data_IF_305905569546
#
_entry.id   IF_305905569546
#
_cell.length_a   1.000
_cell.length_b   1.000
_cell.length_c   1.000
_cell.angle_alpha   90.00
_cell.angle_beta   90.00
_cell.angle_gamma   90.00
#
_symmetry.space_group_name_H-M   'P 1'
#
loop_
_entity.id
_entity.type
_entity.pdbx_description
1 polymer ?
#
# COMPACT_ATOMS: atom_id res chain seq x y z
N UNK A 1 6.61 -4.44 9.70
CA UNK A 1 6.39 -3.39 8.78
C UNK A 1 6.68 -4.31 7.40
N UNK A 2 5.79 -4.66 6.31
CA UNK A 2 5.91 -4.55 4.93
C UNK A 2 5.63 -4.04 3.62
N UNK A 3 6.27 -3.95 2.52
CA UNK A 3 6.37 -2.27 1.66
C UNK A 3 6.42 -3.21 0.02
N UNK A 4 5.59 -2.58 -0.02
CA UNK A 4 5.04 -3.13 -1.84
C UNK A 4 4.77 -1.52 -2.54
N UNK A 5 4.54 -2.47 -4.01
CA UNK A 5 4.94 -1.20 -5.51
C UNK A 5 3.45 -1.63 -5.82
N UNK A 6 3.13 -0.58 -6.37
CA UNK A 6 2.06 -0.44 -7.09
C UNK A 6 2.11 0.14 -8.23
N UNK A 7 1.41 -0.39 -9.46
CA UNK A 7 1.42 -0.10 -10.73
C UNK A 7 0.20 0.05 -11.70
N UNK A 8 -0.60 1.39 -11.73
CA UNK A 8 -1.97 1.67 -12.51
C UNK A 8 -1.62 2.85 -13.59
N UNK A 9 -2.88 2.42 -14.18
CA UNK A 9 -3.35 3.57 -14.91
C UNK A 9 -3.15 4.98 -14.73
N UNK A 10 -4.01 5.23 -12.93
CA UNK A 10 -4.32 6.46 -12.67
C UNK A 10 -3.99 6.46 -11.25
N UNK A 11 -3.91 7.29 -10.03
CA UNK A 11 -3.54 7.56 -8.70
C UNK A 11 -4.32 6.87 -8.34
N UNK A 12 -6.07 7.05 -8.81
CA UNK A 12 -7.16 6.31 -7.99
C UNK A 12 -7.35 4.96 -7.99
N UNK A 13 -6.79 4.48 -9.23
CA UNK A 13 -6.75 3.16 -9.32
C UNK A 13 -5.40 2.69 -8.17
N UNK A 14 -4.48 2.96 -8.08
CA UNK A 14 -3.17 2.84 -8.00
C UNK A 14 -3.65 2.65 -5.87
N UNK A 15 -4.34 3.70 -5.37
CA UNK A 15 -4.77 3.77 -4.13
C UNK A 15 -5.92 3.13 -3.90
N UNK A 16 -6.71 2.42 -4.74
CA UNK A 16 -7.37 2.05 -4.27
C UNK A 16 -7.14 0.08 -3.93
N UNK A 17 -5.83 0.00 -4.74
CA UNK A 17 -5.21 -1.27 -4.80
C UNK A 17 -4.38 -1.50 -3.32
N UNK A 18 -3.82 -0.49 -3.07
CA UNK A 18 -2.82 -0.09 -1.95
C UNK A 18 -3.75 -0.64 -1.19
N UNK A 19 -4.70 0.04 -0.82
CA UNK A 19 -5.94 -0.03 0.20
C UNK A 19 -6.59 -1.26 0.39
N UNK A 20 -6.70 -1.99 -0.98
CA UNK A 20 -7.74 -3.24 -0.85
C UNK A 20 -6.86 -4.01 -0.60
N UNK A 21 -4.96 -4.00 -0.85
CA UNK A 21 -3.96 -5.19 -0.44
C UNK A 21 -2.77 -4.67 0.79
N UNK A 22 -2.82 -3.37 1.30
CA UNK A 22 -2.46 -3.15 2.19
C UNK A 22 -3.06 -2.60 3.54
N UNK A 23 -4.33 -2.32 2.85
CA UNK A 23 -5.48 -2.03 4.17
C UNK A 23 -5.19 -0.34 4.31
N UNK A 24 -6.26 0.41 4.66
CA UNK A 24 -6.29 1.69 5.08
C UNK A 24 -5.20 2.10 5.96
N UNK A 25 -4.52 1.35 6.97
CA UNK A 25 -3.65 1.86 7.80
C UNK A 25 -1.88 2.09 6.98
N UNK A 26 -2.32 1.63 5.37
CA UNK A 26 -0.93 1.86 4.07
C UNK A 26 -0.30 3.15 4.26
N UNK A 27 0.99 3.20 4.56
CA UNK A 27 1.62 4.75 4.25
C UNK A 27 2.14 4.85 2.67
N UNK A 28 1.58 5.74 2.16
CA UNK A 28 2.58 6.10 0.67
C UNK A 28 3.66 6.25 1.76
N UNK A 29 4.49 5.89 0.38
CA UNK A 29 5.98 6.29 0.76
C UNK A 29 6.27 6.81 -0.76
N UNK A 30 6.31 6.70 -1.75
CA UNK A 30 6.21 7.45 -3.01
C UNK A 30 5.53 7.25 -4.27
N UNK A 31 5.19 8.43 -4.61
CA UNK A 31 4.04 8.97 -6.09
C UNK A 31 5.05 8.77 -7.02
N UNK A 32 5.13 8.19 -8.51
CA UNK A 32 5.53 8.99 -9.79
C UNK A 32 4.87 8.59 -10.59
N UNK A 33 4.79 9.16 -11.89
CA UNK A 33 4.26 9.32 -12.62
C UNK A 33 5.20 7.99 -13.73
N UNK A 34 5.12 6.97 -14.30
CA UNK A 34 6.01 6.21 -15.82
C UNK A 34 5.10 6.87 -16.66
N UNK A 35 6.26 7.81 -17.63
CA UNK A 35 5.46 8.08 -19.21
C UNK A 35 6.24 7.43 -19.87
N UNK A 36 4.94 6.57 -20.77
CA UNK A 36 6.17 5.14 -21.49
C UNK A 36 7.33 6.28 -22.71
N UNK A 37 8.04 5.64 -22.15
CA UNK A 37 9.46 6.03 -23.20
C UNK A 37 9.50 5.30 -24.40
N UNK A 38 8.71 5.70 -25.50
CA UNK A 38 8.40 5.20 -26.45
C UNK A 38 8.22 5.93 -27.98
N UNK A 39 9.20 6.43 -28.65
CA UNK A 39 8.67 6.91 -29.88
C UNK A 39 7.77 6.57 -31.05
N UNK A 40 7.20 5.04 -30.92
CA UNK A 40 6.69 4.73 -31.63
C UNK A 40 5.12 4.46 -30.99
N UNK A 41 5.05 4.54 -30.05
CA UNK A 41 3.41 4.12 -29.23
C UNK A 41 3.15 5.49 -29.86
N UNK A 42 1.62 6.07 -30.38
CA UNK A 42 1.50 7.08 -31.18
C UNK A 42 0.16 7.04 -30.34
N UNK A 43 0.19 8.82 -29.93
CA UNK A 43 -0.55 9.36 -29.55
C UNK A 43 -1.63 9.51 -28.17
N UNK A 44 -1.90 8.01 -27.81
CA UNK A 44 -2.52 7.60 -26.70
C UNK A 44 -1.76 6.72 -25.62
N UNK A 45 -0.41 6.67 -25.74
CA UNK A 45 0.40 6.25 -24.60
C UNK A 45 -0.05 6.57 -23.24
N UNK A 46 -1.28 5.69 -22.38
CA UNK A 46 -1.63 5.64 -21.26
C UNK A 46 -0.41 6.10 -19.92
N UNK A 47 -0.43 7.27 -19.59
CA UNK A 47 0.76 7.56 -18.60
C UNK A 47 0.26 6.47 -17.35
N UNK A 48 1.05 6.01 -16.64
CA UNK A 48 1.12 4.93 -15.86
C UNK A 48 1.50 5.59 -14.51
N UNK A 49 1.08 5.04 -12.95
CA UNK A 49 1.49 5.79 -12.08
C UNK A 49 1.76 4.73 -11.19
N UNK A 50 3.22 4.72 -10.81
CA UNK A 50 3.64 3.97 -10.10
C UNK A 50 3.76 4.37 -8.18
N UNK A 51 3.06 3.52 -7.46
CA UNK A 51 2.87 4.06 -5.94
C UNK A 51 3.96 3.00 -5.50
N UNK A 52 4.97 3.32 -4.42
CA UNK A 52 5.18 2.77 -3.22
C UNK A 52 4.65 2.98 -1.76
N UNK A 53 4.32 2.22 -1.05
CA UNK A 53 3.54 1.87 0.27
C UNK A 53 3.69 0.92 0.74
N UNK A 54 3.87 1.23 2.09
CA UNK A 54 4.38 0.34 3.98
C UNK A 54 3.51 0.73 4.79
N UNK A 55 3.01 -0.75 4.87
CA UNK A 55 1.77 -1.02 5.87
C UNK A 55 3.12 -1.21 7.44
N UNK A 56 2.27 -0.73 8.32
CA UNK A 56 3.23 -1.15 9.68
C UNK A 56 1.90 -2.70 10.16
N UNK A 57 2.11 -3.61 10.55
CA UNK A 57 1.03 -4.36 11.19
C UNK A 57 1.80 -4.17 12.21
N UNK A 58 0.83 -3.65 13.07
CA UNK A 58 0.33 -3.42 14.79
C UNK A 58 0.62 -4.81 15.01
N UNK A 59 1.34 -5.47 15.33
CA UNK A 59 0.69 -7.21 15.90
C UNK A 59 0.14 -6.67 17.10
N UNK A 60 -1.30 -6.81 16.88
CA UNK A 60 -2.17 -6.54 18.11
C UNK A 60 -1.24 -7.47 18.87
N UNK A 61 -0.79 -7.19 19.89
CA UNK A 61 -0.37 -8.31 21.18
C UNK A 61 -1.27 -8.22 21.74
N UNK A 62 -2.26 -9.51 21.33
CA UNK A 62 -3.63 -10.09 22.57
C UNK A 62 -2.72 -10.23 23.75
N UNK A 63 -2.59 -9.10 24.38
CA UNK A 63 -1.88 -8.85 25.80
C UNK A 63 -2.90 -10.02 26.76
N UNK A 64 -3.34 -11.29 26.87
CA UNK A 64 -3.85 -12.10 27.61
C UNK A 64 -3.56 -11.41 28.66
N UNK A 65 -3.86 -10.31 29.42
CA UNK A 65 -3.92 -10.45 31.05
C UNK A 65 -5.59 -10.99 31.51
N UNK A 66 -5.35 -12.45 31.57
CA UNK A 66 -6.47 -12.92 32.55
C UNK A 66 -5.62 -13.38 34.08
N UNK A 67 -5.60 -11.88 34.80
CA UNK A 67 -5.68 -11.99 36.11
C UNK A 67 -5.78 -13.07 37.10
N UNK A 68 -4.04 -13.59 37.44
CA UNK A 68 -4.67 -14.66 38.33
C UNK A 68 -5.27 -14.08 39.70
N UNK A 69 -6.47 -13.91 39.91
CA UNK A 69 -7.25 -14.07 41.17
C UNK A 69 -6.89 -15.14 42.57
N UNK A 70 -5.74 -15.30 43.25
CA UNK A 70 -5.72 -16.04 43.84
C UNK A 70 -7.06 -16.39 45.06
N UNK A 71 -7.26 -16.92 45.70
CA UNK A 71 -7.91 -17.56 46.82
C UNK A 71 -7.42 -18.41 47.43
N UNK A 72 -6.75 -18.35 48.60
CA UNK A 72 -7.39 -17.84 49.67
C UNK A 72 -7.65 -19.22 50.56
#
# INVERSE_FOLDING_TARGET
MRIKKFTENNYADALEQVKSELGGDALIMSTRSIKPDSPLSGRNAATKVEITAAVEFKESSVSNFEEGVGSG
#
